data_IF_582443043099
#
_entry.id   IF_582443043099
#
_cell.length_a   1.000
_cell.length_b   1.000
_cell.length_c   1.000
_cell.angle_alpha   90.00
_cell.angle_beta   90.00
_cell.angle_gamma   90.00
#
_symmetry.space_group_name_H-M   'P 1'
#
loop_
_entity.id
_entity.type
_entity.pdbx_description
1 polymer ?
#
# COMPACT_ATOMS: atom_id res chain seq x y z
N UNK A 1 6.15 27.67 11.58
CA UNK A 1 6.52 26.50 12.53
C UNK A 1 5.06 26.02 13.34
N UNK A 2 3.97 26.29 13.55
CA UNK A 2 2.77 25.83 13.73
C UNK A 2 2.02 24.95 12.70
N UNK A 3 2.00 25.41 11.13
CA UNK A 3 1.74 24.86 10.21
C UNK A 3 2.05 23.51 9.73
N UNK A 4 3.52 23.47 10.18
CA UNK A 4 4.51 21.87 10.30
C UNK A 4 3.89 21.10 11.57
N UNK A 5 3.53 21.35 12.58
CA UNK A 5 3.29 20.48 13.38
C UNK A 5 1.86 20.35 13.30
N UNK A 6 0.87 21.04 12.98
CA UNK A 6 -0.83 21.43 12.55
C UNK A 6 -0.44 20.31 11.57
N UNK A 7 0.22 20.15 10.80
CA UNK A 7 -0.01 18.93 9.33
C UNK A 7 0.86 17.52 9.71
N UNK A 8 1.94 17.77 11.23
CA UNK A 8 2.22 16.57 11.40
C UNK A 8 0.81 15.63 12.31
N UNK A 9 0.50 16.74 13.45
CA UNK A 9 -0.72 16.27 14.18
C UNK A 9 -1.59 15.33 12.92
N UNK A 10 -2.29 16.34 11.87
CA UNK A 10 -2.92 15.86 11.18
C UNK A 10 -2.77 14.13 10.49
N UNK A 11 -1.65 14.63 10.15
CA UNK A 11 -1.14 13.28 9.32
C UNK A 11 -1.59 12.28 10.66
N UNK A 12 -0.63 12.08 11.40
CA UNK A 12 -0.98 11.21 12.54
C UNK A 12 -2.25 10.70 13.02
N UNK A 13 -3.70 11.67 13.25
CA UNK A 13 -4.50 11.49 13.14
C UNK A 13 -5.18 10.27 12.29
N UNK A 14 -4.70 11.16 11.01
CA UNK A 14 -5.63 10.22 9.96
C UNK A 14 -5.07 9.22 9.86
N UNK A 15 -3.75 8.79 9.74
CA UNK A 15 -3.44 7.50 9.66
C UNK A 15 -3.57 6.62 10.93
N UNK A 16 -3.86 7.12 11.77
CA UNK A 16 -4.24 6.41 13.13
C UNK A 16 -5.73 6.39 12.63
N UNK A 17 -6.48 6.50 12.17
CA UNK A 17 -7.73 6.58 12.19
C UNK A 17 -7.84 5.43 10.53
N UNK A 18 -7.38 5.30 9.63
CA UNK A 18 -6.98 4.46 8.60
C UNK A 18 -6.57 2.92 8.97
N UNK A 19 -5.31 2.91 9.61
CA UNK A 19 -4.80 2.02 10.10
C UNK A 19 -5.60 1.18 10.95
N UNK A 20 -6.72 1.93 12.15
CA UNK A 20 -7.60 1.12 12.80
C UNK A 20 -9.19 0.61 11.89
N UNK A 21 -9.42 1.41 11.12
CA UNK A 21 -10.54 0.98 10.33
C UNK A 21 -9.79 -0.04 9.50
N UNK A 22 -8.82 -0.03 8.58
CA UNK A 22 -8.16 -1.18 7.84
C UNK A 22 -8.43 -2.23 8.36
N UNK A 23 -7.40 -2.27 9.92
CA UNK A 23 -7.26 -3.23 10.62
C UNK A 23 -8.36 -4.61 10.94
N UNK A 24 -9.61 -3.90 11.74
CA UNK A 24 -10.16 -4.07 12.31
C UNK A 24 -11.64 -4.18 11.16
N UNK A 25 -11.46 -4.16 9.96
CA UNK A 25 -12.74 -4.59 8.64
C UNK A 25 -12.28 -5.45 7.80
N UNK A 26 -10.59 -5.15 7.71
CA UNK A 26 -10.38 -5.52 6.55
C UNK A 26 -9.26 -6.27 6.54
N UNK A 27 -8.37 -6.66 7.78
CA UNK A 27 -6.90 -6.97 7.98
C UNK A 27 -5.71 -6.32 7.48
N UNK A 28 -5.94 -5.31 6.73
CA UNK A 28 -4.84 -5.21 6.35
C UNK A 28 -4.22 -3.38 6.94
N UNK A 29 -3.00 -3.14 6.98
CA UNK A 29 -2.69 -1.88 7.52
C UNK A 29 -2.60 -1.15 6.49
N UNK A 30 -2.09 0.31 6.64
CA UNK A 30 -2.12 1.45 5.82
C UNK A 30 -1.11 1.54 4.75
N UNK A 31 -0.32 0.75 4.83
CA UNK A 31 1.19 0.78 3.95
C UNK A 31 0.57 -0.35 3.16
N UNK A 32 0.10 -1.24 3.78
CA UNK A 32 -0.30 -2.58 3.13
C UNK A 32 -1.38 -1.94 1.53
N UNK A 33 -2.52 -1.29 2.27
CA UNK A 33 -3.18 -1.07 1.10
C UNK A 33 -2.81 -0.03 -0.29
N UNK A 34 -1.72 1.02 0.61
CA UNK A 34 -1.30 2.00 -0.49
C UNK A 34 -0.50 0.99 -1.68
N UNK A 35 0.10 0.05 -0.85
CA UNK A 35 1.02 -0.94 -1.91
C UNK A 35 -0.40 -1.70 -2.92
N UNK A 36 -0.93 -2.52 -2.48
CA UNK A 36 -2.22 -2.92 -3.40
C UNK A 36 -2.92 -1.92 -4.46
N UNK A 37 -2.72 -0.48 -3.89
CA UNK A 37 -3.57 0.12 -4.48
C UNK A 37 -2.88 0.47 -5.83
N UNK A 38 -1.43 0.62 -5.29
CA UNK A 38 -0.30 1.21 -6.71
C UNK A 38 -0.42 -0.26 -7.36
N UNK A 39 -0.06 -1.24 -6.92
CA UNK A 39 -0.44 -2.73 -8.06
C UNK A 39 -1.39 -2.71 -8.76
N UNK A 40 -2.96 -2.35 -8.34
CA UNK A 40 -4.03 -2.56 -8.76
C UNK A 40 -4.09 -1.79 -9.97
N UNK A 41 -3.63 -0.29 -9.87
CA UNK A 41 -3.17 0.87 -10.76
C UNK A 41 -2.11 0.79 -11.88
N UNK A 42 -1.43 0.29 -11.36
CA UNK A 42 -0.46 0.04 -11.73
C UNK A 42 -0.02 -0.27 -13.48
N UNK A 43 0.11 -0.04 -14.77
CA UNK A 43 0.35 -1.06 -16.08
C UNK A 43 1.44 -1.99 -15.71
N UNK A 44 1.84 -2.81 -16.59
CA UNK A 44 2.27 -4.16 -16.43
C UNK A 44 3.93 -3.52 -16.40
N UNK A 45 4.44 -2.80 -17.03
CA UNK A 45 5.87 -2.14 -16.93
C UNK A 45 6.43 -1.61 -15.18
N UNK A 46 5.22 -1.05 -14.71
CA UNK A 46 5.50 -0.15 -13.55
C UNK A 46 5.44 -1.16 -12.14
N UNK A 47 6.04 -1.95 -12.04
CA UNK A 47 5.65 -3.31 -11.28
C UNK A 47 6.96 -3.19 -10.36
N UNK A 48 7.81 -2.68 -10.74
CA UNK A 48 8.77 -3.04 -10.39
C UNK A 48 8.94 -2.73 -8.68
N UNK A 49 9.87 -3.72 -7.76
CA UNK A 49 9.98 -2.98 -6.16
C UNK A 49 10.78 -1.83 -6.09
N UNK A 50 11.65 -1.87 -6.86
CA UNK A 50 12.63 -0.07 -6.67
C UNK A 50 11.37 0.99 -6.85
N UNK A 51 10.50 1.03 -8.00
CA UNK A 51 9.80 2.39 -7.85
C UNK A 51 8.53 2.05 -7.18
N UNK A 52 8.14 0.94 -6.92
CA UNK A 52 6.85 1.05 -6.16
C UNK A 52 7.44 1.14 -4.65
N UNK A 53 8.84 1.58 -4.36
CA UNK A 53 9.13 1.63 -3.01
C UNK A 53 9.24 3.24 -2.79
N UNK A 54 9.71 3.78 -3.99
CA UNK A 54 9.32 5.22 -4.37
C UNK A 54 8.03 6.12 -3.79
N UNK A 55 7.08 5.55 -4.56
CA UNK A 55 5.71 5.71 -4.88
C UNK A 55 5.40 5.70 -3.53
N UNK A 56 5.37 4.78 -2.92
CA UNK A 56 4.78 4.64 -1.30
C UNK A 56 5.85 5.32 -0.44
N UNK A 57 6.58 5.48 -0.87
CA UNK A 57 7.47 6.44 0.32
C UNK A 57 8.10 4.98 1.78
N UNK A 58 8.72 4.00 1.59
CA UNK A 58 9.23 3.28 1.97
C UNK A 58 10.45 3.12 1.34
N UNK A 59 11.42 2.68 2.35
CA UNK A 59 12.79 2.07 2.09
C UNK A 59 12.41 0.89 1.38
N UNK A 60 13.49 0.05 0.56
CA UNK A 60 13.38 -1.12 -0.24
C UNK A 60 13.42 -2.00 1.09
N UNK A 61 13.84 -1.96 2.39
CA UNK A 61 14.15 -3.13 3.22
C UNK A 61 12.14 -2.93 3.68
N UNK A 62 11.36 -2.15 3.79
CA UNK A 62 10.46 -2.28 4.32
C UNK A 62 9.56 -2.54 3.42
N UNK A 63 10.11 -1.89 1.99
CA UNK A 63 8.75 -2.64 0.77
C UNK A 63 9.05 -4.04 0.50
N UNK A 64 10.20 -5.03 0.98
CA UNK A 64 10.52 -6.24 0.98
C UNK A 64 9.50 -6.93 1.80
N UNK A 65 9.83 -6.88 3.15
CA UNK A 65 9.36 -7.06 4.58
C UNK A 65 7.82 -7.03 4.00
N UNK A 66 7.13 -6.28 3.58
CA UNK A 66 5.79 -5.67 3.75
C UNK A 66 5.36 -6.49 2.32
N UNK A 67 5.90 -6.37 1.70
CA UNK A 67 5.31 -7.49 0.31
C UNK A 67 5.64 -9.35 0.96
N UNK A 68 6.63 -9.44 1.72
CA UNK A 68 6.80 -10.53 2.19
C UNK A 68 5.95 -11.12 3.03
N UNK A 69 4.78 -10.10 3.57
CA UNK A 69 4.16 -10.14 4.45
C UNK A 69 2.41 -10.31 3.68
N UNK A 70 2.62 -9.43 2.31
CA UNK A 70 1.29 -9.69 1.54
C UNK A 70 1.44 -11.11 0.83
N UNK A 71 2.65 -11.48 0.32
CA UNK A 71 2.98 -12.61 -0.41
C UNK A 71 2.41 -13.85 0.53
N UNK A 72 2.75 -14.06 2.21
CA UNK A 72 2.42 -14.97 2.96
C UNK A 72 0.68 -14.97 2.68
N UNK A 73 0.37 -14.20 3.06
CA UNK A 73 -1.08 -13.81 2.55
C UNK A 73 -2.37 -14.32 1.11
N UNK A 74 -1.16 -14.39 0.45
CA UNK A 74 -1.66 -14.42 -0.70
C UNK A 74 -2.41 -13.26 -1.46
N UNK A 75 -1.82 -12.35 -1.04
CA UNK A 75 -2.47 -11.34 -1.79
C UNK A 75 -1.60 -10.40 -3.15
N UNK A 76 -0.46 -11.24 -2.94
CA UNK A 76 0.54 -10.61 -3.58
C UNK A 76 1.52 -11.59 -4.16
N UNK A 77 2.37 -11.45 -5.42
CA UNK A 77 3.13 -12.32 -6.00
C UNK A 77 4.15 -12.05 -6.14
N UNK A 78 5.05 -12.49 -6.22
CA UNK A 78 6.78 -11.89 -6.88
C UNK A 78 7.35 -12.32 -7.66
N UNK A 79 7.67 -11.91 -9.06
CA UNK A 79 8.18 -12.19 -10.11
C UNK A 79 9.52 -11.59 -10.75
N UNK A 80 10.76 -12.64 -10.87
CA UNK A 80 11.93 -11.72 -11.43
C UNK A 80 11.63 -11.53 -13.12
N UNK A 81 11.90 -10.18 -13.16
CA UNK A 81 12.05 -9.87 -14.90
C UNK A 81 12.88 -10.79 -15.70
N UNK A 82 12.43 -11.27 -16.35
CA UNK A 82 13.51 -12.33 -17.26
C UNK A 82 14.27 -11.25 -17.88
N UNK A 83 14.01 -10.23 -18.58
CA UNK A 83 14.84 -9.71 -19.40
C UNK A 83 15.79 -8.24 -18.80
N UNK A 84 15.73 -8.12 -17.08
CA UNK A 84 15.81 -7.87 -16.51
C UNK A 84 16.44 -8.16 -15.03
N UNK A 85 17.47 -8.79 -14.74
CA UNK A 85 18.51 -9.74 -13.62
C UNK A 85 18.17 -9.15 -12.36
N UNK A 86 18.29 -7.32 -12.81
CA UNK A 86 18.02 -6.73 -11.54
C UNK A 86 16.91 -6.35 -10.91
N UNK A 87 15.69 -7.15 -11.68
CA UNK A 87 14.42 -6.07 -11.40
C UNK A 87 13.26 -7.50 -10.86
N UNK A 88 12.99 -7.25 -9.80
CA UNK A 88 11.53 -8.00 -9.08
C UNK A 88 10.69 -7.49 -9.20
N UNK A 89 9.76 -7.64 -9.65
CA UNK A 89 8.65 -7.44 -9.75
C UNK A 89 7.48 -7.76 -8.62
N UNK A 90 6.55 -6.68 -8.68
CA UNK A 90 5.26 -7.84 -7.63
C UNK A 90 4.06 -7.42 -8.15
N UNK A 91 3.39 -8.28 -8.13
CA UNK A 91 1.98 -8.47 -8.75
C UNK A 91 1.06 -8.87 -8.18
N UNK A 92 -0.52 -7.92 -8.15
CA UNK A 92 -1.47 -8.14 -7.31
C UNK A 92 -1.91 -9.44 -7.29
N UNK A 93 -2.49 -10.08 -6.59
CA UNK A 93 -3.47 -11.39 -7.05
C UNK A 93 -5.01 -11.28 -7.23
N UNK A 94 -5.64 -11.95 -7.42
CA UNK A 94 -7.11 -11.85 -7.79
C UNK A 94 -7.68 -11.84 -6.14
N UNK A 95 -6.79 -12.51 -4.72
CA UNK A 95 -7.20 -12.26 -3.39
C UNK A 95 -7.14 -11.08 -3.51
N UNK A 96 -5.59 -10.31 -3.56
CA UNK A 96 -4.92 -8.70 -3.47
C UNK A 96 -6.44 -7.42 -3.67
N UNK A 97 -6.37 -8.06 -5.76
CA UNK A 97 -7.67 -7.06 -5.96
C UNK A 97 -8.53 -6.98 -5.26
N UNK A 98 -9.01 -7.99 -4.62
CA UNK A 98 -10.74 -8.20 -4.21
C UNK A 98 -10.38 -7.70 -2.21
N UNK A 99 -9.48 -8.00 -2.12
CA UNK A 99 -9.20 -7.67 -0.73
C UNK A 99 -9.09 -5.57 -0.73
N UNK A 100 -8.24 -5.22 -1.94
CA UNK A 100 -8.26 -3.70 -1.99
C UNK A 100 -9.69 -2.80 -2.54
N UNK A 101 -10.70 -3.90 -3.57
CA UNK A 101 -11.48 -3.30 -3.13
C UNK A 101 -12.63 -3.53 -2.80
N UNK A 102 -12.64 -4.84 -1.71
CA UNK A 102 -13.38 -4.23 -0.70
C UNK A 102 -12.76 -3.30 0.64
N UNK A 103 -11.66 -3.08 0.79
CA UNK A 103 -11.35 -2.17 1.71
C UNK A 103 -11.19 -0.65 1.21
N UNK A 104 -11.33 -0.76 0.08
CA UNK A 104 -11.09 0.93 -0.76
C UNK A 104 -12.26 1.91 -0.53
N UNK A 105 -13.81 1.79 -0.34
CA UNK A 105 -14.44 2.44 0.14
C UNK A 105 -14.39 3.10 1.37
N UNK A 106 -13.82 2.19 2.80
CA UNK A 106 -13.64 2.34 3.99
C UNK A 106 -12.50 3.61 3.95
N UNK A 107 -11.11 3.48 3.32
CA UNK A 107 -10.17 3.90 3.32
C UNK A 107 -10.84 5.13 2.76
N UNK A 108 -11.47 5.59 1.44
CA UNK A 108 -12.14 6.86 0.95
C UNK A 108 -12.90 7.34 2.05
N UNK A 109 -14.02 6.66 2.75
CA UNK A 109 -14.36 7.71 3.81
C UNK A 109 -13.91 8.12 4.67
N UNK A 110 -12.76 7.25 5.62
CA UNK A 110 -11.64 7.98 6.73
C UNK A 110 -11.59 9.11 6.21
N UNK A 111 -10.54 9.23 4.76
CA UNK A 111 -9.87 10.40 4.20
C UNK A 111 -11.37 11.43 4.06
N UNK A 112 -12.37 11.32 3.49
CA UNK A 112 -13.25 12.55 3.45
C UNK A 112 -13.75 12.83 4.35
N UNK A 113 -13.74 12.00 5.63
CA UNK A 113 -14.22 12.88 6.91
C UNK A 113 -13.16 13.50 7.87
N UNK A 114 -12.03 13.00 7.48
CA UNK A 114 -11.10 14.11 8.13
C UNK A 114 -10.39 14.91 7.32
N UNK A 115 -10.62 15.38 5.57
CA UNK A 115 -10.18 16.34 5.24
C UNK A 115 -11.62 17.13 4.55
N UNK A 116 -12.20 16.70 5.11
CA UNK A 116 -14.01 17.96 5.01
C UNK A 116 -13.91 18.86 5.32
#
# INVERSE_FOLDING_TARGET
>A
MESWRGLLDQHARITGALERVLQEQHGIGVSEFEVLERLVEARDDDNRMQDLAGSVHLSQSALSRLIGRLEAEGLVSRTICPQDRRGIFACVTAEGRARYEAAKPAQRQVLADALA
#
